data_IF_696639466448
#
_entry.id   IF_696639466448
#
_cell.length_a   1.000
_cell.length_b   1.000
_cell.length_c   1.000
_cell.angle_alpha   90.00
_cell.angle_beta   90.00
_cell.angle_gamma   90.00
#
_symmetry.space_group_name_H-M   'P 1'
#
loop_
_entity.id
_entity.type
_entity.pdbx_description
1 polymer ?
#
# COMPACT_ATOMS: atom_id res chain seq x y z
N UNK A 1 -4.67 16.66 23.14
CA UNK A 1 -5.55 16.95 23.83
C UNK A 1 -6.00 18.34 23.71
N UNK A 2 -7.08 18.59 23.93
CA UNK A 2 -7.63 20.13 24.20
C UNK A 2 -8.01 20.25 25.63
N UNK A 3 -8.55 21.34 25.42
CA UNK A 3 -8.61 22.11 26.66
C UNK A 3 -9.39 21.77 28.01
N UNK A 4 -10.43 21.00 27.15
CA UNK A 4 -11.32 20.09 27.64
C UNK A 4 -10.97 18.39 28.69
N UNK A 5 -9.49 18.09 27.90
CA UNK A 5 -8.82 16.45 28.44
C UNK A 5 -9.20 15.79 26.91
N UNK A 6 -9.88 16.09 26.72
CA UNK A 6 -9.89 15.39 24.99
C UNK A 6 -9.18 14.85 24.21
N UNK A 7 -8.56 13.33 23.70
CA UNK A 7 -7.65 12.81 22.86
C UNK A 7 -7.63 12.27 22.29
N UNK A 8 -7.02 12.41 20.32
CA UNK A 8 -7.05 11.62 19.52
C UNK A 8 -5.55 11.57 19.26
N UNK A 9 -5.17 10.21 18.63
CA UNK A 9 -4.51 9.38 18.98
C UNK A 9 -4.02 8.75 17.19
N UNK A 10 -2.53 8.55 16.97
CA UNK A 10 -2.36 8.07 15.50
C UNK A 10 -1.13 7.48 15.53
N UNK A 11 -0.57 6.47 15.23
CA UNK A 11 0.87 5.73 15.70
C UNK A 11 1.38 6.92 14.22
N UNK A 12 2.54 6.72 14.39
CA UNK A 12 3.75 7.52 13.67
C UNK A 12 3.76 9.02 13.97
N UNK A 13 4.74 9.90 13.15
CA UNK A 13 5.12 11.03 12.68
C UNK A 13 6.73 11.16 13.38
N UNK A 14 6.91 12.00 13.36
CA UNK A 14 8.25 12.97 13.88
C UNK A 14 8.27 13.92 14.79
N UNK A 15 8.48 13.95 16.31
CA UNK A 15 8.20 14.54 17.14
C UNK A 15 9.27 16.46 17.03
N UNK A 16 9.98 15.61 16.38
CA UNK A 16 11.26 17.08 16.19
C UNK A 16 10.41 17.67 15.05
N UNK A 17 10.35 17.26 13.80
CA UNK A 17 9.50 18.05 12.79
C UNK A 17 8.19 18.52 13.61
N UNK A 18 7.14 17.66 14.11
CA UNK A 18 5.69 18.11 14.76
C UNK A 18 5.83 19.18 15.35
N UNK A 19 7.01 19.21 16.69
CA UNK A 19 6.86 20.54 17.42
C UNK A 19 7.45 21.66 16.72
N UNK A 20 8.16 21.28 15.67
CA UNK A 20 8.88 22.91 15.31
C UNK A 20 7.83 23.90 14.56
N UNK A 21 6.99 22.89 13.68
CA UNK A 21 6.54 22.97 12.52
C UNK A 21 5.13 23.02 12.08
N UNK A 22 4.68 21.78 13.11
CA UNK A 22 3.22 21.84 13.08
C UNK A 22 2.45 22.38 14.44
N UNK A 23 3.04 21.79 15.52
CA UNK A 23 2.46 22.63 16.77
C UNK A 23 2.07 24.18 16.78
N UNK A 24 2.96 24.57 15.94
CA UNK A 24 2.70 26.44 16.48
C UNK A 24 1.07 26.88 15.32
N UNK A 25 0.97 26.14 14.58
CA UNK A 25 -0.25 26.13 13.38
C UNK A 25 -1.45 25.13 14.72
N UNK A 26 -1.55 24.78 15.32
CA UNK A 26 -2.55 23.71 15.70
C UNK A 26 -3.09 24.38 17.26
N UNK A 27 -1.98 24.65 17.90
CA UNK A 27 -2.43 25.06 19.71
C UNK A 27 -3.29 26.28 19.15
N UNK A 28 -4.97 26.66 20.18
CA UNK A 28 -5.57 27.66 19.78
C UNK A 28 -6.21 27.35 18.82
N UNK A 29 -6.17 26.19 17.84
CA UNK A 29 -6.92 26.12 17.07
C UNK A 29 -8.60 25.27 17.47
N UNK A 30 -9.69 25.10 16.58
CA UNK A 30 -10.38 24.19 16.99
C UNK A 30 -10.30 22.98 16.34
N UNK A 31 -10.10 22.13 16.89
CA UNK A 31 -9.45 20.38 16.01
C UNK A 31 -10.95 19.76 15.24
N UNK A 32 -12.23 20.31 15.33
CA UNK A 32 -13.00 20.60 14.30
C UNK A 32 -12.85 21.00 12.75
N UNK A 33 -12.42 21.94 12.54
CA UNK A 33 -11.98 22.40 11.58
C UNK A 33 -10.91 21.98 10.99
N UNK A 34 -10.88 20.70 10.68
CA UNK A 34 -10.00 19.66 10.17
C UNK A 34 -9.57 19.71 8.97
N UNK A 35 -10.07 20.28 8.02
CA UNK A 35 -10.04 20.72 6.41
C UNK A 35 -9.81 21.94 6.20
N UNK A 36 -9.63 23.01 7.02
CA UNK A 36 -8.72 24.24 7.25
C UNK A 36 -7.66 24.14 7.93
N UNK A 37 -7.58 22.87 9.05
CA UNK A 37 -5.98 22.62 9.66
C UNK A 37 -5.14 21.67 8.52
N UNK A 38 -5.99 20.91 7.78
CA UNK A 38 -5.36 20.54 6.57
C UNK A 38 -4.70 21.33 5.33
N UNK A 39 -5.39 22.08 4.88
CA UNK A 39 -5.03 22.77 4.28
C UNK A 39 -3.56 23.83 4.63
N UNK A 40 -3.70 24.26 5.55
CA UNK A 40 -2.70 25.04 6.61
C UNK A 40 -1.70 24.17 6.90
N UNK A 41 -1.57 23.32 7.32
CA UNK A 41 -0.48 22.11 7.02
C UNK A 41 -0.08 21.61 5.87
N UNK A 42 -0.95 21.80 4.91
CA UNK A 42 -0.31 21.34 3.49
C UNK A 42 0.36 21.86 2.78
N UNK A 43 0.19 23.55 3.15
CA UNK A 43 0.86 24.81 2.42
C UNK A 43 2.99 24.19 2.71
N UNK A 44 2.96 23.10 3.70
CA UNK A 44 4.57 23.47 4.60
C UNK A 44 5.05 22.21 3.58
N UNK A 45 4.17 21.58 2.72
CA UNK A 45 5.00 20.08 2.04
C UNK A 45 5.97 20.63 1.49
N UNK A 46 6.03 21.59 0.92
CA UNK A 46 6.84 22.34 -0.18
C UNK A 46 8.43 22.63 0.09
N UNK A 47 8.42 21.97 1.64
CA UNK A 47 9.43 22.61 2.38
C UNK A 47 10.31 21.78 3.71
N UNK A 48 9.69 21.56 4.21
CA UNK A 48 9.34 21.56 5.53
C UNK A 48 8.91 20.41 6.25
N UNK A 49 7.70 19.83 6.06
CA UNK A 49 7.00 18.33 6.36
C UNK A 49 6.17 17.57 5.26
N UNK A 50 6.55 16.53 5.47
CA UNK A 50 6.03 15.38 4.17
C UNK A 50 4.66 15.48 4.92
N UNK A 51 3.81 14.75 3.23
CA UNK A 51 2.67 14.56 3.64
C UNK A 51 2.33 13.77 4.75
N UNK A 52 2.96 12.52 4.66
CA UNK A 52 3.08 11.36 5.72
C UNK A 52 2.66 11.95 7.45
N UNK A 53 3.22 12.80 7.74
CA UNK A 53 3.15 13.74 8.89
C UNK A 53 2.38 14.18 9.62
N UNK A 54 1.60 15.11 7.75
CA UNK A 54 0.54 15.72 7.97
C UNK A 54 -0.75 14.83 8.27
N UNK A 55 -0.76 13.68 7.46
CA UNK A 55 -1.33 12.19 7.70
C UNK A 55 -1.87 12.09 8.70
N UNK A 56 -0.98 11.86 9.95
CA UNK A 56 -0.54 10.98 11.00
C UNK A 56 -1.56 12.23 12.18
N UNK A 57 -1.55 13.38 11.73
CA UNK A 57 -2.01 14.30 12.47
C UNK A 57 -3.36 14.79 12.18
N UNK A 58 -4.00 14.26 11.08
CA UNK A 58 -5.14 14.28 10.22
C UNK A 58 -5.90 13.28 11.13
N UNK A 59 -5.44 12.18 11.23
CA UNK A 59 -6.15 10.69 11.60
C UNK A 59 -5.86 10.92 12.93
N UNK A 60 -5.24 11.48 13.83
CA UNK A 60 -5.08 12.18 15.31
C UNK A 60 -6.70 12.95 15.65
N UNK A 61 -6.52 13.98 14.37
CA UNK A 61 -8.00 14.79 14.62
C UNK A 61 -9.58 13.98 14.69
N UNK A 62 -9.33 13.18 13.82
CA UNK A 62 -10.48 12.52 13.37
C UNK A 62 -10.68 11.45 14.65
N UNK A 63 -9.82 10.63 15.18
CA UNK A 63 -9.85 9.88 16.52
C UNK A 63 -10.41 10.96 17.29
N UNK A 64 -9.68 11.86 17.59
CA UNK A 64 -10.46 12.93 18.89
C UNK A 64 -11.87 13.63 18.19
N UNK A 65 -12.57 13.54 17.01
CA UNK A 65 -13.68 13.75 17.06
C UNK A 65 -14.72 12.82 17.00
N UNK A 66 -14.16 11.50 16.54
CA UNK A 66 -15.15 9.97 17.00
C UNK A 66 -14.67 10.25 18.48
N UNK A 67 -13.68 10.39 19.66
CA UNK A 67 -14.59 9.79 20.75
C UNK A 67 -15.22 11.41 21.12
N UNK A 68 -14.97 12.75 20.76
CA UNK A 68 -15.78 13.86 21.82
C UNK A 68 -17.47 13.24 21.03
N UNK A 69 -17.37 12.90 19.95
CA UNK A 69 -18.90 12.34 19.60
C UNK A 69 -18.89 11.14 19.68
N UNK A 70 -18.85 9.99 20.65
CA UNK A 70 -19.13 9.10 20.81
C UNK A 70 -19.31 8.26 19.61
N UNK A 71 -18.79 8.87 18.68
CA UNK A 71 -19.31 7.50 17.43
C UNK A 71 -18.07 7.21 16.49
N UNK A 72 -17.92 5.67 16.24
CA UNK A 72 -16.82 5.33 15.03
C UNK A 72 -16.87 6.50 14.00
N UNK A 73 -15.54 6.79 13.51
CA UNK A 73 -14.84 7.76 12.09
C UNK A 73 -15.76 7.28 11.09
N UNK A 74 -16.08 5.82 10.75
CA UNK A 74 -16.78 5.65 9.68
C UNK A 74 -18.04 5.88 9.57
N UNK A 75 -18.84 6.06 10.92
CA UNK A 75 -20.18 7.09 10.89
C UNK A 75 -20.02 8.36 10.37
N UNK A 76 -19.19 9.13 11.15
CA UNK A 76 -18.78 10.65 10.90
C UNK A 76 -18.65 10.73 9.65
N UNK A 77 -17.55 9.78 8.85
CA UNK A 77 -17.60 9.64 7.36
C UNK A 77 -18.89 9.49 6.27
N UNK A 78 -20.13 9.25 6.76
CA UNK A 78 -21.42 9.03 6.37
C UNK A 78 -21.73 7.60 6.04
N UNK A 79 -21.21 6.44 7.16
CA UNK A 79 -20.70 5.10 6.71
C UNK A 79 -21.55 4.50 6.15
N UNK A 80 -21.17 3.74 5.15
CA UNK A 80 -21.28 2.58 3.93
C UNK A 80 -21.92 0.87 4.41
N UNK A 81 -20.82 0.46 5.01
CA UNK A 81 -20.81 -0.76 5.59
C UNK A 81 -19.82 -1.08 7.07
N UNK A 82 -20.59 -1.93 7.35
CA UNK A 82 -19.72 -1.95 8.87
C UNK A 82 -18.86 -3.40 9.09
N UNK A 83 -18.80 -4.21 7.61
CA UNK A 83 -17.65 -5.10 7.44
C UNK A 83 -17.55 -4.72 5.97
N UNK A 84 -15.69 -5.14 5.73
CA UNK A 84 -15.25 -5.21 4.53
C UNK A 84 -14.45 -6.37 4.38
N UNK A 85 -14.54 -7.55 3.12
CA UNK A 85 -13.82 -8.69 3.21
C UNK A 85 -12.22 -8.02 3.18
N UNK A 86 -11.46 -8.80 3.69
CA UNK A 86 -9.94 -8.48 3.95
C UNK A 86 -9.60 -9.63 2.91
N UNK A 87 -8.11 -9.05 2.35
CA UNK A 87 -6.94 -10.05 1.58
C UNK A 87 -5.84 -10.03 2.68
N UNK A 88 -5.39 -11.61 2.79
CA UNK A 88 -3.89 -11.33 3.37
C UNK A 88 -2.93 -10.70 1.94
N UNK A 89 -2.22 -9.86 2.81
CA UNK A 89 -1.41 -9.33 2.07
C UNK A 89 0.42 -9.88 2.86
N UNK A 90 0.79 -10.74 1.59
CA UNK A 90 2.22 -10.96 1.92
C UNK A 90 3.17 -10.15 2.82
N UNK A 91 3.96 -10.52 3.26
CA UNK A 91 5.15 -10.00 3.67
C UNK A 91 6.21 -9.86 2.12
N UNK A 92 7.13 -9.24 2.28
CA UNK A 92 8.06 -9.40 0.95
C UNK A 92 9.24 -10.43 1.64
N UNK A 93 9.50 -10.75 0.54
CA UNK A 93 10.75 -11.62 1.01
C UNK A 93 10.71 -13.06 1.55
N UNK A 94 9.60 -13.43 1.75
CA UNK A 94 9.06 -14.94 2.39
C UNK A 94 9.85 -15.99 2.44
N UNK A 95 10.25 -16.57 1.22
CA UNK A 95 11.47 -17.43 0.95
C UNK A 95 10.73 -18.08 -0.24
N UNK A 96 10.94 -19.60 -0.96
CA UNK A 96 10.66 -20.01 -1.92
C UNK A 96 9.44 -20.22 -2.48
N UNK A 97 8.95 -20.30 -3.80
CA UNK A 97 7.48 -20.61 -3.80
C UNK A 97 6.49 -21.50 -3.08
N UNK A 98 7.11 -22.24 -2.90
CA UNK A 98 6.69 -23.12 -1.64
C UNK A 98 6.30 -22.33 -0.32
N UNK A 99 7.01 -21.68 0.24
CA UNK A 99 6.95 -21.20 1.21
C UNK A 99 5.62 -19.78 0.81
N UNK A 100 5.79 -19.28 -0.09
CA UNK A 100 4.66 -18.85 -0.52
C UNK A 100 3.47 -19.17 -0.65
N UNK A 101 3.31 -20.47 -1.31
CA UNK A 101 2.37 -21.63 -1.33
C UNK A 101 1.65 -21.59 -0.06
N UNK A 102 2.29 -22.54 1.25
CA UNK A 102 2.34 -23.14 1.93
C UNK A 102 1.13 -21.58 2.97
N UNK A 103 2.04 -20.58 2.93
CA UNK A 103 1.50 -18.98 3.97
C UNK A 103 0.16 -18.57 3.12
N UNK A 104 0.05 -18.99 1.82
CA UNK A 104 -1.46 -18.66 1.26
C UNK A 104 -2.37 -19.62 1.58
N UNK A 105 -2.28 -21.10 1.62
CA UNK A 105 -3.04 -22.20 2.54
C UNK A 105 -3.33 -21.76 3.94
N UNK A 106 -2.26 -21.50 4.78
CA UNK A 106 -2.34 -20.77 5.95
C UNK A 106 -3.60 -19.50 6.30
N UNK A 107 -3.17 -18.73 5.79
CA UNK A 107 -4.26 -17.81 5.31
C UNK A 107 -5.72 -18.02 4.89
N UNK A 108 -5.69 -19.20 3.92
CA UNK A 108 -6.77 -19.75 3.40
C UNK A 108 -7.68 -20.66 4.95
N UNK A 109 -7.19 -20.95 5.56
CA UNK A 109 -7.86 -21.38 6.94
C UNK A 109 -8.12 -21.06 7.77
N UNK A 110 -7.44 -19.49 8.34
CA UNK A 110 -8.02 -18.73 8.20
C UNK A 110 -8.77 -17.82 8.18
N UNK A 111 -9.10 -18.29 6.63
CA UNK A 111 -10.79 -17.41 6.26
C UNK A 111 -10.77 -16.35 5.31
N UNK A 112 -9.29 -15.92 4.94
CA UNK A 112 -9.07 -14.95 3.97
C UNK A 112 -10.04 -15.71 2.64
N UNK A 113 -9.97 -14.88 1.46
CA UNK A 113 -10.91 -15.35 0.42
C UNK A 113 -9.71 -14.45 -0.42
N UNK A 114 -8.68 -14.17 -0.19
CA UNK A 114 -7.74 -12.84 -1.24
C UNK A 114 -6.51 -13.34 -0.85
N UNK A 115 -5.36 -13.08 -1.47
CA UNK A 115 -3.75 -13.24 -1.08
C UNK A 115 -3.57 -12.56 -2.11
N UNK A 116 -2.48 -11.48 -1.46
CA UNK A 116 -1.73 -10.39 -2.28
C UNK A 116 -0.02 -11.05 -2.62
N UNK A 117 0.57 -10.99 -3.34
CA UNK A 117 2.07 -11.45 -3.76
C UNK A 117 3.02 -10.58 -3.98
N UNK A 118 4.06 -10.36 -2.97
CA UNK A 118 4.96 -9.76 -2.97
C UNK A 118 6.60 -10.38 -3.01
N UNK A 119 6.84 -10.68 -3.82
CA UNK A 119 8.22 -11.76 -4.31
C UNK A 119 9.83 -10.90 -4.60
N UNK A 120 10.61 -11.19 -3.98
CA UNK A 120 11.91 -10.44 -4.50
C UNK A 120 12.41 -9.09 -4.54
N UNK A 121 11.59 -8.42 -3.20
CA UNK A 121 12.12 -6.83 -3.47
C UNK A 121 13.20 -6.90 -2.64
N UNK A 122 14.04 -6.20 -3.38
CA UNK A 122 15.78 -5.95 -3.16
C UNK A 122 16.35 -7.57 -2.86
N UNK A 123 16.35 -8.44 -3.05
CA UNK A 123 16.36 -9.78 -2.71
C UNK A 123 16.95 -10.79 -4.17
N UNK A 124 17.42 -11.23 -4.61
CA UNK A 124 18.59 -11.90 -5.29
C UNK A 124 18.17 -13.08 -5.28
N UNK A 125 16.62 -14.26 -5.44
CA UNK A 125 16.34 -15.52 -5.46
C UNK A 125 17.33 -16.36 -5.65
N UNK A 126 18.16 -16.38 -7.17
CA UNK A 126 19.27 -17.03 -7.39
C UNK A 126 20.34 -17.34 -6.53
N UNK A 127 21.00 -15.89 -6.39
CA UNK A 127 22.26 -15.97 -5.60
C UNK A 127 21.85 -15.72 -3.89
N UNK A 128 20.55 -15.39 -3.58
CA UNK A 128 20.23 -15.59 -2.14
C UNK A 128 20.72 -14.74 -1.32
N UNK A 129 20.88 -13.28 -2.22
CA UNK A 129 21.85 -12.39 -1.52
C UNK A 129 20.67 -11.17 -1.37
N UNK A 130 21.20 -9.63 -0.62
CA UNK A 130 20.74 -8.39 -1.22
C UNK A 130 20.98 -7.86 -2.36
N UNK A 131 19.85 -7.46 -3.09
CA UNK A 131 19.98 -6.98 -4.46
C UNK A 131 18.94 -5.33 -4.46
N UNK A 132 19.98 -4.43 -4.38
CA UNK A 132 19.74 -2.92 -3.93
C UNK A 132 19.58 -2.82 -4.96
N UNK A 133 20.19 -3.09 -6.45
CA UNK A 133 19.63 -2.79 -7.71
C UNK A 133 18.26 -2.75 -8.71
N UNK A 134 17.39 -3.90 -8.09
CA UNK A 134 16.26 -4.26 -8.40
C UNK A 134 15.40 -4.71 -7.68
N UNK A 135 13.95 -4.53 -7.73
CA UNK A 135 12.63 -5.07 -6.92
C UNK A 135 12.43 -6.26 -7.22
N UNK A 136 12.39 -6.82 -8.74
CA UNK A 136 11.69 -7.69 -9.40
C UNK A 136 12.53 -8.54 -10.34
N UNK A 137 11.90 -10.46 -9.98
CA UNK A 137 12.98 -10.84 -11.04
C UNK A 137 11.76 -11.88 -11.24
N UNK A 138 11.32 -11.29 -12.60
CA UNK A 138 10.22 -11.56 -13.72
C UNK A 138 9.57 -12.83 -13.61
N UNK A 139 10.93 -14.04 -13.75
CA UNK A 139 10.57 -15.63 -14.42
C UNK A 139 10.39 -16.27 -12.33
N UNK A 140 11.48 -15.31 -11.41
CA UNK A 140 11.12 -16.51 -10.46
C UNK A 140 9.88 -15.68 -9.44
N UNK A 141 9.36 -14.72 -10.06
CA UNK A 141 7.89 -13.44 -9.57
C UNK A 141 6.77 -14.56 -9.87
N UNK A 142 6.94 -15.16 -11.45
CA UNK A 142 5.77 -15.92 -12.12
C UNK A 142 6.08 -17.43 -11.46
N UNK A 143 7.22 -18.12 -10.83
CA UNK A 143 7.19 -19.51 -10.37
C UNK A 143 6.46 -19.29 -8.89
N UNK A 144 6.66 -18.31 -8.16
CA UNK A 144 5.94 -17.74 -6.98
C UNK A 144 4.11 -17.91 -7.56
N UNK A 145 4.17 -17.05 -7.97
CA UNK A 145 2.62 -17.08 -8.45
C UNK A 145 1.82 -18.54 -9.42
N UNK A 146 2.65 -18.56 -9.76
CA UNK A 146 2.05 -20.52 -10.17
C UNK A 146 2.08 -21.62 -9.13
N UNK A 147 3.23 -21.89 -8.02
CA UNK A 147 2.75 -22.65 -7.11
C UNK A 147 1.60 -22.17 -6.27
N UNK A 148 1.73 -20.85 -5.99
CA UNK A 148 0.61 -20.32 -4.89
C UNK A 148 -0.77 -20.47 -6.06
N UNK A 149 -1.02 -20.19 -6.94
CA UNK A 149 -2.30 -20.67 -7.89
C UNK A 149 -2.67 -21.76 -7.74
N UNK A 150 -1.53 -23.16 -7.75
CA UNK A 150 -1.32 -24.43 -7.87
C UNK A 150 -1.77 -25.11 -6.79
N UNK A 151 -1.55 -24.68 -5.43
CA UNK A 151 -1.80 -24.60 -3.71
C UNK A 151 -3.29 -24.60 -3.70
N UNK A 152 -3.25 -22.75 -4.19
CA UNK A 152 -5.08 -22.61 -3.39
C UNK A 152 -6.13 -23.07 -4.43
N UNK A 153 -5.95 -23.05 -5.91
CA UNK A 153 -6.98 -23.06 -6.98
C UNK A 153 -7.60 -21.89 -6.87
N UNK A 154 -8.81 -22.06 -7.64
CA UNK A 154 -10.02 -20.94 -7.58
C UNK A 154 -10.31 -21.09 -5.92
N UNK A 155 -10.07 -21.23 -4.80
CA UNK A 155 -10.73 -20.71 -3.74
C UNK A 155 -10.40 -19.30 -2.73
N UNK A 156 -8.83 -18.76 -3.74
CA UNK A 156 -8.84 -17.40 -3.89
C UNK A 156 -8.40 -16.68 -4.88
N UNK A 157 -9.33 -15.33 -4.28
CA UNK A 157 -8.44 -14.25 -5.78
C UNK A 157 -7.03 -13.74 -5.17
N UNK A 158 -6.42 -14.02 -6.25
CA UNK A 158 -4.87 -13.85 -6.40
C UNK A 158 -4.43 -12.30 -6.79
N UNK A 159 -3.77 -11.65 -6.50
CA UNK A 159 -3.00 -10.45 -6.56
C UNK A 159 -1.55 -10.22 -6.85
N UNK A 160 -0.93 -9.68 -7.70
CA UNK A 160 0.52 -9.53 -7.76
C UNK A 160 1.14 -8.28 -7.51
N UNK A 161 2.00 -7.97 -6.40
CA UNK A 161 2.52 -6.55 -6.55
C UNK A 161 3.77 -6.15 -6.29
N UNK A 162 4.59 -6.57 -7.25
CA UNK A 162 6.29 -6.61 -7.29
C UNK A 162 6.96 -5.15 -5.92
N UNK A 163 6.13 -4.19 -5.77
CA UNK A 163 6.33 -3.24 -5.19
C UNK A 163 7.52 -2.48 -5.95
N UNK A 164 7.33 -1.59 -7.35
CA UNK A 164 8.68 -0.70 -7.85
C UNK A 164 8.89 0.05 -7.52
N UNK A 165 9.66 0.28 -7.08
CA UNK A 165 10.40 1.77 -6.28
C UNK A 165 12.14 1.79 -7.08
N UNK A 166 12.52 2.95 -6.15
CA UNK A 166 14.02 3.34 -6.08
C UNK A 166 14.43 3.33 -8.20
N UNK A 167 15.61 4.19 -8.08
CA UNK A 167 16.14 4.53 -9.49
C UNK A 167 16.56 3.01 -10.05
N UNK A 168 16.30 1.76 -10.23
CA UNK A 168 16.57 0.40 -10.69
C UNK A 168 15.51 -0.21 -10.58
N UNK A 169 14.51 0.02 -9.52
CA UNK A 169 14.21 -1.11 -8.90
C UNK A 169 13.53 -2.17 -10.31
N UNK A 170 12.54 -1.70 -10.65
CA UNK A 170 11.15 -2.04 -11.49
C UNK A 170 11.42 -3.37 -12.75
N UNK A 171 10.50 -4.05 -13.25
CA UNK A 171 9.79 -4.11 -14.36
C UNK A 171 10.42 -2.98 -15.60
N UNK A 172 11.21 -3.46 -16.31
CA UNK A 172 11.19 -2.59 -18.16
C UNK A 172 9.53 -2.87 -18.54
N UNK A 173 9.12 -2.11 -19.36
CA UNK A 173 7.87 -2.23 -20.22
C UNK A 173 7.53 -3.31 -20.75
N UNK A 174 8.42 -3.73 -21.24
CA UNK A 174 8.66 -5.36 -22.22
C UNK A 174 8.17 -6.44 -20.87
N UNK A 175 9.17 -6.61 -19.97
CA UNK A 175 8.83 -7.30 -18.98
C UNK A 175 7.72 -7.52 -18.22
N UNK A 176 7.24 -6.09 -17.47
CA UNK A 176 5.50 -5.81 -17.47
C UNK A 176 4.41 -6.40 -18.47
N UNK A 177 4.99 -6.06 -19.40
CA UNK A 177 3.92 -7.18 -20.69
C UNK A 177 3.85 -8.37 -20.47
N UNK A 178 4.87 -8.43 -20.45
CA UNK A 178 5.12 -10.62 -20.31
C UNK A 178 4.64 -10.75 -18.94
N UNK A 179 4.94 -10.77 -17.78
CA UNK A 179 4.75 -10.63 -16.52
C UNK A 179 2.93 -10.52 -16.83
N UNK A 180 2.17 -9.49 -16.87
CA UNK A 180 1.02 -9.18 -16.87
C UNK A 180 0.44 -10.72 -17.65
N UNK A 181 0.65 -10.88 -18.95
CA UNK A 181 -0.21 -11.80 -19.84
C UNK A 181 0.24 -13.14 -19.28
N UNK A 182 1.79 -13.43 -18.01
CA UNK A 182 1.43 -14.51 -17.43
C UNK A 182 0.90 -15.01 -16.51
N UNK A 183 -0.05 -13.60 -15.70
CA UNK A 183 -0.65 -13.32 -14.87
C UNK A 183 -2.41 -13.69 -15.33
N UNK A 184 -2.33 -13.02 -16.47
CA UNK A 184 -3.93 -13.47 -17.37
C UNK A 184 -3.91 -14.58 -17.26
N UNK A 185 -2.98 -15.26 -17.50
CA UNK A 185 -3.02 -17.26 -17.69
C UNK A 185 -3.42 -17.66 -16.89
N UNK A 186 -2.92 -17.26 -15.42
CA UNK A 186 -2.83 -17.88 -13.82
C UNK A 186 -4.20 -17.55 -13.79
N UNK A 187 -5.05 -16.46 -13.69
CA UNK A 187 -6.48 -16.43 -13.55
C UNK A 187 -6.14 -15.10 -12.39
N UNK A 188 -5.10 -14.06 -12.18
CA UNK A 188 -5.21 -13.15 -11.21
C UNK A 188 -6.11 -11.96 -11.66
N UNK A 189 -6.37 -11.74 -10.38
CA UNK A 189 -7.23 -10.43 -10.43
C UNK A 189 -7.08 -9.10 -10.29
N UNK A 190 -5.24 -8.77 -10.31
CA UNK A 190 -4.94 -7.28 -10.81
C UNK A 190 -3.59 -7.49 -10.01
N UNK A 191 -2.56 -6.66 -11.27
CA UNK A 191 -1.07 -6.66 -11.17
C UNK A 191 -0.94 -5.07 -10.87
N UNK A 192 0.12 -4.91 -9.23
CA UNK A 192 -0.15 -3.62 -8.93
C UNK A 192 1.31 -2.81 -9.09
N UNK A 193 1.20 -2.17 -8.76
CA UNK A 193 2.53 -1.21 -9.18
C UNK A 193 3.44 -1.88 -9.78
N UNK A 194 3.19 -1.97 -11.40
CA UNK A 194 4.00 -2.97 -12.05
C UNK A 194 5.67 -1.96 -12.60
N UNK A 195 5.30 -0.56 -12.68
CA UNK A 195 6.51 0.19 -13.22
C UNK A 195 6.50 1.26 -11.96
N UNK A 196 7.21 2.08 -12.40
CA UNK A 196 8.02 3.25 -11.66
C UNK A 196 6.31 4.06 -11.92
N UNK A 197 6.10 4.55 -10.70
CA UNK A 197 4.63 5.44 -11.18
C UNK A 197 4.27 6.75 -11.21
N UNK A 198 5.90 7.77 -11.33
CA UNK A 198 5.97 8.98 -12.25
C UNK A 198 6.14 8.55 -13.13
N UNK A 199 6.44 7.48 -14.15
CA UNK A 199 6.22 7.29 -15.53
C UNK A 199 4.60 6.74 -16.27
N UNK A 200 3.74 7.95 -15.94
CA UNK A 200 2.41 7.69 -16.14
C UNK A 200 2.10 6.91 -17.37
N UNK A 201 3.03 7.64 -18.76
CA UNK A 201 2.79 7.08 -19.77
C UNK A 201 2.67 5.72 -20.25
N UNK A 202 3.94 5.44 -19.37
CA UNK A 202 3.93 3.60 -19.76
C UNK A 202 2.90 3.09 -18.60
N UNK A 203 2.46 3.50 -17.52
CA UNK A 203 1.09 2.51 -17.46
C UNK A 203 0.03 2.87 -18.22
N UNK A 204 -0.32 3.80 -19.23
CA UNK A 204 -1.14 4.05 -20.13
C UNK A 204 -0.77 3.32 -21.23
N UNK A 205 0.17 2.93 -21.44
CA UNK A 205 0.71 2.06 -22.34
C UNK A 205 0.62 0.64 -21.99
N UNK A 206 0.53 -0.15 -20.78
CA UNK A 206 0.74 -1.04 -20.38
C UNK A 206 -1.07 -1.79 -20.08
N UNK A 207 -1.42 -0.53 -19.70
CA UNK A 207 -3.07 -0.88 -19.05
C UNK A 207 -4.03 -1.05 -20.52
N UNK A 208 -3.59 -0.34 -21.61
CA UNK A 208 -4.28 -0.40 -23.34
C UNK A 208 -4.26 -2.06 -23.79
N UNK A 209 -2.46 -2.53 -23.57
CA UNK A 209 -1.70 -3.77 -23.91
C UNK A 209 -2.75 -4.78 -23.05
N UNK A 210 -2.55 -4.72 -21.81
CA UNK A 210 -3.22 -5.95 -21.05
C UNK A 210 -4.71 -6.29 -20.96
N UNK A 211 -5.16 -6.76 -20.57
CA UNK A 211 -6.52 -7.74 -20.00
C UNK A 211 -6.66 -7.60 -18.25
N UNK A 212 -5.65 -7.92 -17.67
CA UNK A 212 -5.50 -8.19 -16.42
C UNK A 212 -5.63 -6.48 -16.11
N UNK A 213 -6.18 -5.89 -14.51
CA UNK A 213 -6.67 -4.91 -14.48
C UNK A 213 -5.23 -4.38 -13.54
N UNK A 214 -4.54 -3.39 -13.88
CA UNK A 214 -3.64 -2.68 -13.17
C UNK A 214 -3.78 -1.68 -12.54
N UNK A 215 -3.05 -2.07 -10.94
CA UNK A 215 -3.57 -0.95 -9.85
C UNK A 215 -2.26 -0.28 -9.65
N UNK A 216 -2.86 0.78 -9.74
CA UNK A 216 -1.37 2.08 -9.61
C UNK A 216 -2.51 3.49 -9.46
N UNK A 217 -1.87 4.44 -8.67
CA UNK A 217 -0.67 4.64 -7.96
C UNK A 217 -1.01 4.35 -6.80
N UNK A 218 0.41 3.82 -5.72
CA UNK A 218 0.00 3.52 -4.58
C UNK A 218 1.29 4.32 -3.45
N UNK A 219 2.19 4.95 -4.26
CA UNK A 219 2.81 5.78 -3.91
C UNK A 219 2.83 7.15 -4.99
N UNK A 220 1.98 8.21 -4.50
CA UNK A 220 1.69 8.98 -4.83
C UNK A 220 3.19 10.22 -4.54
N UNK A 221 4.28 9.98 -5.32
CA UNK A 221 5.32 10.98 -5.52
C UNK A 221 4.66 12.41 -5.85
N UNK A 222 4.98 13.10 -4.84
CA UNK A 222 4.61 14.90 -5.26
C UNK A 222 6.44 14.99 -5.51
#
# INVERSE_FOLDING_TARGET
MTEDGAEGLCLGGDKAVTDRWIKPLLVGEDPFDRERLWQWMYSLTRWRVSERIIGVIDMALWDLAGKCFDVPIHKLLGGFRDRVKAYASSGPNLGTPEVYADHAEECLKEGYKAYKIHPYIFYDPIKKKPCPDTTTFPRQDIEVCKAVRERVGDKMTLMYDPWTVGAGGGYSLEEAFWVGRELEKLNFYWFEQPLLENRIESYITLCSGLKIPVLSPAMSGG
#
